data_IF_058749148235
#
_entry.id   IF_058749148235
#
_cell.length_a   1.000
_cell.length_b   1.000
_cell.length_c   1.000
_cell.angle_alpha   90.00
_cell.angle_beta   90.00
_cell.angle_gamma   90.00
#
_symmetry.space_group_name_H-M   'P 1'
#
loop_
_entity.id
_entity.type
_entity.pdbx_description
1 polymer ?
#
# COMPACT_ATOMS: atom_id res chain seq x y z
N UNK A 1 -8.09 12.19 -1.82
CA UNK A 1 -8.82 10.61 -2.67
C UNK A 1 -7.42 9.76 -1.94
N UNK A 2 -8.35 8.20 -2.29
CA UNK A 2 -6.94 7.33 -1.66
C UNK A 2 -7.01 6.90 -3.14
N UNK A 3 -5.84 6.11 -3.33
CA UNK A 3 -5.16 5.69 -4.66
C UNK A 3 -5.23 4.33 -4.46
N UNK A 4 -6.31 3.69 -5.79
CA UNK A 4 -6.46 2.48 -5.76
C UNK A 4 -6.10 1.68 -6.88
N UNK A 5 -5.76 0.28 -6.90
CA UNK A 5 -4.98 -0.14 -7.98
C UNK A 5 -5.86 -1.46 -7.92
N UNK A 6 -6.42 -2.19 -9.60
CA UNK A 6 -7.08 -3.34 -9.88
C UNK A 6 -5.35 -3.96 -10.09
N UNK A 7 -5.96 -5.61 -9.59
CA UNK A 7 -4.59 -6.29 -10.18
C UNK A 7 -4.53 -6.94 -10.72
N UNK A 8 -4.14 -7.98 -11.08
CA UNK A 8 -4.29 -8.56 -12.38
C UNK A 8 -4.75 -9.71 -12.56
N UNK A 9 -5.55 -9.94 -11.23
CA UNK A 9 -6.85 -10.88 -10.88
C UNK A 9 -8.14 -9.90 -11.12
N UNK A 10 -7.94 -9.11 -11.79
CA UNK A 10 -9.34 -8.13 -11.41
C UNK A 10 -10.08 -7.73 -9.78
N UNK A 11 -9.11 -7.96 -8.78
CA UNK A 11 -9.38 -7.65 -7.55
C UNK A 11 -8.89 -6.00 -7.05
N UNK A 12 -9.41 -4.99 -7.09
CA UNK A 12 -9.32 -3.82 -6.93
C UNK A 12 -9.06 -3.68 -4.74
N UNK A 13 -7.53 -2.88 -5.25
CA UNK A 13 -7.79 -2.65 -3.46
C UNK A 13 -7.01 -0.77 -3.46
N UNK A 14 -7.20 -0.83 -2.39
CA UNK A 14 -7.17 0.56 -1.31
C UNK A 14 -5.64 1.14 -0.91
N UNK A 15 -4.85 1.84 -1.70
CA UNK A 15 -3.44 2.19 -0.66
C UNK A 15 -4.00 3.22 0.37
N UNK A 16 -3.62 2.63 1.51
CA UNK A 16 -3.34 2.90 2.82
C UNK A 16 -1.81 3.29 3.47
N UNK A 17 -2.51 4.34 4.67
CA UNK A 17 -0.65 4.49 5.01
C UNK A 17 -0.98 4.42 6.93
N UNK A 18 -0.16 4.06 7.43
CA UNK A 18 -0.10 4.29 8.94
C UNK A 18 1.01 4.42 9.57
N UNK A 19 1.41 4.97 10.68
CA UNK A 19 2.63 5.57 11.14
C UNK A 19 2.99 3.62 12.36
N UNK A 20 3.68 3.37 12.19
CA UNK A 20 4.16 2.34 13.40
C UNK A 20 5.09 2.79 13.91
N UNK A 21 5.41 2.11 15.29
CA UNK A 21 6.88 1.84 15.77
C UNK A 21 7.45 0.37 15.60
N UNK A 22 8.78 0.47 14.43
CA UNK A 22 8.98 -0.93 14.57
C UNK A 22 9.68 -1.75 15.69
N UNK A 23 10.16 -2.97 15.78
CA UNK A 23 10.93 -3.59 16.74
C UNK A 23 12.30 -2.86 16.58
N UNK A 24 12.33 -1.92 17.60
CA UNK A 24 13.67 -1.33 17.65
C UNK A 24 13.31 0.29 18.27
N UNK A 25 12.39 0.97 18.26
CA UNK A 25 11.73 2.01 18.64
C UNK A 25 12.06 3.16 17.53
N UNK A 26 11.97 2.83 16.43
CA UNK A 26 12.01 3.51 15.18
C UNK A 26 10.61 3.78 14.91
N UNK A 27 9.83 4.99 14.85
CA UNK A 27 8.81 5.33 13.66
C UNK A 27 8.95 4.97 12.32
N UNK A 28 7.92 4.31 11.44
CA UNK A 28 8.10 4.78 9.91
C UNK A 28 6.22 4.71 9.71
N UNK A 29 6.46 5.68 8.82
CA UNK A 29 5.20 5.01 7.91
C UNK A 29 5.19 4.34 7.29
N UNK A 30 4.30 3.33 7.22
CA UNK A 30 4.23 2.34 6.09
C UNK A 30 3.17 2.37 5.24
N UNK A 31 3.26 1.26 4.22
CA UNK A 31 2.08 2.05 2.48
C UNK A 31 1.87 0.22 3.24
N UNK A 32 0.63 0.08 2.73
CA UNK A 32 0.05 -1.22 2.47
C UNK A 32 -1.41 -0.98 1.55
N UNK A 33 -1.83 -1.85 1.20
CA UNK A 33 -2.98 -1.91 0.62
C UNK A 33 -3.83 -3.19 0.63
N UNK A 34 -5.32 -2.56 0.75
CA UNK A 34 -6.35 -3.37 1.51
C UNK A 34 -7.60 -3.28 0.39
N UNK A 35 -8.61 -4.59 0.54
CA UNK A 35 -9.17 -4.71 -0.83
C UNK A 35 -10.60 -3.33 0.06
N UNK A 36 -10.89 -3.19 1.09
CA UNK A 36 -11.38 -2.37 1.96
C UNK A 36 -11.08 -0.60 1.73
N UNK A 37 -12.23 0.02 1.33
CA UNK A 37 -11.36 1.82 1.75
C UNK A 37 -11.69 1.70 3.67
N UNK A 38 -10.89 2.47 4.00
CA UNK A 38 -10.47 2.89 5.07
C UNK A 38 -10.21 4.10 5.60
N UNK A 39 -10.72 4.58 6.26
CA UNK A 39 -10.05 6.32 7.14
C UNK A 39 -8.49 6.51 6.72
N UNK A 40 -7.63 5.60 6.60
CA UNK A 40 -6.35 5.88 6.64
C UNK A 40 -6.30 5.75 5.33
N UNK A 41 -7.04 5.68 3.98
CA UNK A 41 -6.57 5.69 2.42
C UNK A 41 -5.76 6.92 2.16
N UNK A 42 -4.28 6.56 1.38
CA UNK A 42 -3.84 7.96 0.78
C UNK A 42 -3.18 7.80 -0.47
N UNK A 43 -2.82 9.07 -0.87
CA UNK A 43 -2.47 9.00 -2.24
C UNK A 43 -1.35 8.36 -2.08
N UNK A 44 -0.57 7.52 -3.00
CA UNK A 44 0.63 7.29 -3.96
C UNK A 44 1.93 8.38 -3.84
N UNK A 45 2.87 7.77 -2.79
CA UNK A 45 3.72 9.08 -2.49
C UNK A 45 4.60 8.97 -3.90
N UNK A 46 5.37 10.41 -3.90
CA UNK A 46 6.14 10.80 -4.82
C UNK A 46 7.34 9.61 -5.07
N UNK A 47 7.83 9.16 -5.79
CA UNK A 47 9.12 8.36 -6.39
C UNK A 47 8.71 6.95 -6.02
N UNK A 48 7.26 6.76 -5.65
CA UNK A 48 6.60 5.30 -6.14
C UNK A 48 6.13 4.73 -6.28
N UNK A 49 6.46 3.37 -7.05
CA UNK A 49 5.72 2.32 -7.42
C UNK A 49 5.15 1.63 -6.90
N UNK A 50 3.55 1.46 -7.65
CA UNK A 50 3.24 0.17 -7.18
C UNK A 50 3.44 -1.58 -7.77
N UNK A 51 3.63 -2.19 -7.33
CA UNK A 51 4.11 -3.89 -7.75
C UNK A 51 3.58 -4.94 -7.11
N UNK A 52 2.93 -6.09 -8.14
CA UNK A 52 2.65 -7.20 -7.56
C UNK A 52 2.86 -8.12 -7.30
N UNK A 53 3.02 -9.02 -6.18
CA UNK A 53 3.72 -10.03 -5.86
C UNK A 53 3.45 -11.37 -6.56
N UNK A 54 4.21 -11.97 -7.69
CA UNK A 54 4.08 -12.81 -8.82
C UNK A 54 3.19 -14.04 -8.08
N UNK A 55 3.28 -14.36 -6.90
CA UNK A 55 2.75 -15.31 -6.20
C UNK A 55 1.22 -15.03 -5.77
N UNK A 56 1.54 -14.42 -4.97
CA UNK A 56 -0.13 -13.87 -4.73
C UNK A 56 -0.92 -12.86 -5.13
N UNK A 57 -0.46 -12.24 -5.93
CA UNK A 57 -0.86 -11.00 -6.86
C UNK A 57 -1.69 -9.73 -5.56
N UNK A 58 -0.91 -9.79 -4.72
CA UNK A 58 -1.01 -8.67 -4.03
C UNK A 58 0.04 -7.21 -4.42
N UNK A 59 -1.03 -6.25 -4.39
CA UNK A 59 0.31 -5.36 -4.92
C UNK A 59 0.70 -4.18 -3.30
N UNK A 60 1.70 -3.97 -3.53
CA UNK A 60 2.79 -3.54 -2.66
C UNK A 60 3.41 -1.78 -3.08
N UNK A 61 3.87 -1.05 -2.06
CA UNK A 61 4.62 0.13 -2.97
C UNK A 61 6.03 -0.63 -2.71
N UNK A 62 7.05 0.04 -3.61
CA UNK A 62 8.04 0.31 -3.45
C UNK A 62 9.15 1.34 -4.17
N UNK A 63 10.30 1.67 -3.34
CA UNK A 63 10.69 2.99 -3.77
C UNK A 63 10.87 2.53 -5.26
N UNK A 64 11.58 3.94 -6.13
CA UNK A 64 11.65 3.85 -7.33
C UNK A 64 12.92 3.58 -8.21
#
# INVERSE_FOLDING_TARGET
MGYTHTNSKGKTYHLHSKDVTLKGGRNQTIYYFAKDARPNACDLPSGMKVVESPKTGLPFVKGA
#
